data_IF_814971270273
#
_entry.id   IF_814971270273
#
_cell.length_a   1.000
_cell.length_b   1.000
_cell.length_c   1.000
_cell.angle_alpha   90.00
_cell.angle_beta   90.00
_cell.angle_gamma   90.00
#
_symmetry.space_group_name_H-M   'P 1'
#
loop_
_entity.id
_entity.type
_entity.pdbx_description
1 polymer ?
#
# COMPACT_ATOMS: atom_id res chain seq x y z
N UNK A 1 -17.71 1.36 -4.96
CA UNK A 1 -17.48 0.69 -6.48
C UNK A 1 -16.29 0.61 -7.08
N UNK A 2 -15.72 -0.47 -7.00
CA UNK A 2 -14.29 -0.62 -6.73
C UNK A 2 -13.59 0.21 -7.84
N UNK A 3 -12.58 0.67 -7.55
CA UNK A 3 -11.58 2.01 -8.21
C UNK A 3 -11.10 1.10 -9.15
N UNK A 4 -10.42 1.64 -10.00
CA UNK A 4 -9.40 0.72 -11.45
C UNK A 4 -7.90 1.16 -10.37
N UNK A 5 -7.73 1.83 -9.73
CA UNK A 5 -6.09 1.84 -9.07
C UNK A 5 -6.25 2.27 -7.56
N UNK A 6 -5.85 1.24 -6.49
CA UNK A 6 -5.88 1.85 -5.08
C UNK A 6 -4.40 2.22 -5.05
N UNK A 7 -4.17 3.77 -4.85
CA UNK A 7 -2.76 4.44 -4.51
C UNK A 7 -2.42 4.42 -2.75
N UNK A 8 -1.81 3.38 -2.42
CA UNK A 8 -1.60 3.04 -0.92
C UNK A 8 -0.46 4.33 -0.57
N UNK A 9 -1.14 4.57 0.31
CA UNK A 9 0.12 5.79 1.04
C UNK A 9 0.37 5.27 2.44
N UNK A 10 1.82 5.69 2.53
CA UNK A 10 2.14 5.18 3.90
C UNK A 10 2.27 6.48 4.95
N UNK A 11 1.40 6.22 5.95
CA UNK A 11 1.12 7.18 7.10
C UNK A 11 1.76 7.10 8.17
N UNK A 12 2.39 5.99 7.98
CA UNK A 12 3.61 5.66 9.34
C UNK A 12 4.23 7.10 10.06
N UNK A 13 4.73 6.68 11.45
CA UNK A 13 5.36 8.61 11.76
C UNK A 13 6.37 8.72 10.90
N UNK A 14 7.70 7.66 10.69
CA UNK A 14 8.40 8.24 9.73
C UNK A 14 8.27 8.66 8.30
N UNK A 15 7.07 8.29 8.06
CA UNK A 15 6.84 8.59 6.35
C UNK A 15 6.03 9.95 6.96
N UNK A 16 4.92 10.10 7.64
CA UNK A 16 4.45 11.80 8.09
C UNK A 16 5.42 12.91 8.47
N UNK A 17 7.14 12.39 8.71
CA UNK A 17 8.01 13.42 9.42
C UNK A 17 8.87 13.58 8.08
N UNK A 18 8.96 12.56 6.81
CA UNK A 18 9.31 12.99 5.79
C UNK A 18 8.00 13.64 4.74
N UNK A 19 6.89 13.76 5.43
CA UNK A 19 6.42 14.64 4.02
C UNK A 19 5.06 14.28 3.58
N UNK A 20 4.97 12.73 3.97
CA UNK A 20 3.84 12.04 3.23
C UNK A 20 2.68 12.67 3.05
N UNK A 21 1.99 12.70 4.31
CA UNK A 21 0.91 13.97 4.05
C UNK A 21 0.48 14.86 3.09
N UNK A 22 2.21 15.55 3.08
CA UNK A 22 1.81 16.71 1.51
C UNK A 22 1.81 15.69 0.15
N UNK A 23 2.29 14.78 0.05
CA UNK A 23 2.44 13.59 -0.84
C UNK A 23 0.42 13.50 -1.12
N UNK A 24 0.62 13.42 -0.42
CA UNK A 24 -1.32 12.88 -0.48
C UNK A 24 -2.44 13.63 -0.62
N UNK A 25 -1.79 14.74 -0.42
CA UNK A 25 -2.68 16.02 -0.60
C UNK A 25 -2.72 16.70 -1.89
N UNK A 26 -1.43 16.71 -2.54
CA UNK A 26 -1.01 17.00 -3.57
C UNK A 26 -1.39 15.65 -4.47
N UNK A 27 -1.19 14.49 -4.25
CA UNK A 27 -2.26 13.22 -5.24
C UNK A 27 -3.15 13.96 -5.09
N UNK A 28 -4.33 14.07 -4.21
CA UNK A 28 -5.41 14.34 -4.47
C UNK A 28 -5.91 15.26 -5.31
N UNK A 29 -5.30 16.90 -5.12
CA UNK A 29 -5.20 17.78 -6.06
C UNK A 29 -5.24 17.30 -7.75
N UNK A 30 -4.04 16.30 -7.86
CA UNK A 30 -3.70 15.88 -9.04
C UNK A 30 -4.58 15.22 -10.06
N UNK A 31 -5.05 14.68 -9.25
CA UNK A 31 -6.16 13.41 -9.18
C UNK A 31 -7.27 14.25 -9.91
N UNK A 32 -7.83 15.55 -8.53
CA UNK A 32 -9.02 15.98 -9.52
C UNK A 32 -8.96 16.95 -10.50
N UNK A 33 -7.74 17.56 -10.99
CA UNK A 33 -7.17 18.63 -11.91
C UNK A 33 -7.60 17.45 -13.31
N UNK A 34 -7.36 16.38 -12.73
CA UNK A 34 -7.61 15.18 -14.12
C UNK A 34 -8.72 14.26 -14.29
N UNK A 35 -10.11 14.89 -13.29
CA UNK A 35 -10.89 14.10 -13.42
C UNK A 35 -10.92 12.22 -12.68
N UNK A 36 -10.03 12.50 -12.08
CA UNK A 36 -9.88 10.75 -11.85
C UNK A 36 -10.01 10.03 -10.58
N UNK A 37 -10.81 10.77 -9.93
CA UNK A 37 -11.10 10.89 -8.27
C UNK A 37 -12.44 9.69 -8.42
N UNK A 38 -13.35 9.52 -9.53
CA UNK A 38 -13.83 8.22 -9.80
C UNK A 38 -13.43 7.47 -9.96
N UNK A 39 -12.19 7.14 -10.28
CA UNK A 39 -11.53 5.85 -11.16
C UNK A 39 -10.37 5.33 -9.84
N UNK A 40 -9.63 6.33 -9.45
CA UNK A 40 -8.45 6.22 -8.08
C UNK A 40 -8.63 6.22 -6.72
N UNK A 41 -8.64 5.50 -6.14
CA UNK A 41 -8.53 5.48 -4.50
C UNK A 41 -7.06 6.18 -4.18
N UNK A 42 -7.42 6.52 -3.09
CA UNK A 42 -5.82 7.08 -2.44
C UNK A 42 -6.27 6.67 -1.02
N UNK A 43 -5.89 5.58 -0.55
CA UNK A 43 -5.83 4.70 0.75
C UNK A 43 -4.71 5.75 1.55
N UNK A 44 -4.91 5.59 2.60
CA UNK A 44 -3.78 6.02 3.56
C UNK A 44 -3.79 4.36 4.69
N UNK A 45 -2.34 3.90 4.77
CA UNK A 45 -1.78 3.08 5.29
C UNK A 45 -1.10 3.28 6.31
N UNK A 46 -1.31 2.30 7.65
CA UNK A 46 0.00 2.39 8.27
C UNK A 46 1.83 2.28 7.72
N UNK A 47 2.08 1.48 8.98
CA UNK A 47 3.66 1.51 8.24
C UNK A 47 3.61 0.61 7.31
N UNK A 48 4.50 0.91 6.09
CA UNK A 48 4.81 -0.13 4.85
C UNK A 48 5.90 -1.15 5.28
N UNK A 49 7.00 -0.53 6.46
CA UNK A 49 8.20 -0.74 6.70
C UNK A 49 9.46 -1.04 6.42
N UNK A 50 9.98 -0.25 5.29
CA UNK A 50 11.10 0.41 4.82
C UNK A 50 11.13 1.82 5.03
N UNK A 51 11.69 2.20 6.53
CA UNK A 51 11.45 3.57 6.98
C UNK A 51 12.83 4.67 6.13
N UNK A 52 13.42 4.14 6.07
CA UNK A 52 14.70 4.38 5.10
C UNK A 52 14.47 4.68 4.03
N UNK A 53 13.21 4.09 3.23
CA UNK A 53 13.03 4.66 1.68
C UNK A 53 11.76 5.62 1.98
N UNK A 54 11.40 5.71 3.02
CA UNK A 54 10.00 7.05 3.16
C UNK A 54 10.72 8.00 2.88
N UNK A 55 9.26 8.65 2.17
CA UNK A 55 7.76 8.15 1.93
C UNK A 55 8.11 7.51 0.93
N UNK A 56 6.65 6.41 1.03
CA UNK A 56 6.60 5.05 0.33
C UNK A 56 5.45 5.10 -0.23
N UNK A 57 5.11 4.57 -1.30
CA UNK A 57 3.79 4.54 -1.97
C UNK A 57 3.36 3.02 -2.76
N UNK A 58 2.42 2.22 -2.93
CA UNK A 58 2.07 1.04 -3.05
C UNK A 58 0.95 1.33 -4.36
N UNK A 59 0.72 1.11 -5.41
CA UNK A 59 -0.19 1.01 -6.30
C UNK A 59 -0.56 -0.71 -6.62
N UNK A 60 -1.65 -0.52 -6.12
CA UNK A 60 -2.54 -1.86 -6.43
C UNK A 60 -3.63 -1.81 -7.90
N UNK A 61 -3.89 -2.94 -8.49
CA UNK A 61 -3.52 -4.17 -8.50
C UNK A 61 -2.35 -4.03 -9.34
N UNK A 62 -1.38 -3.00 -9.54
CA UNK A 62 0.32 -3.09 -10.41
C UNK A 62 1.22 -3.61 -9.76
N UNK A 63 1.17 -3.61 -8.10
CA UNK A 63 2.04 -4.07 -7.33
C UNK A 63 3.43 -3.18 -7.54
N UNK A 64 3.44 -1.60 -7.96
CA UNK A 64 4.42 -0.96 -7.98
C UNK A 64 4.61 -0.49 -6.70
N UNK A 65 6.10 -0.58 -6.35
CA UNK A 65 6.43 -0.18 -4.89
C UNK A 65 7.39 1.38 -5.32
N UNK A 66 6.81 2.80 -4.85
CA UNK A 66 7.79 3.72 -4.99
C UNK A 66 8.03 4.41 -4.02
N UNK A 67 9.50 4.43 -3.53
CA UNK A 67 10.10 5.08 -2.73
C UNK A 67 10.74 6.32 -2.64
N UNK A 68 11.30 7.10 -1.75
CA UNK A 68 11.81 7.90 -1.65
C UNK A 68 10.47 9.19 -2.00
N UNK A 69 9.62 9.12 -2.20
CA UNK A 69 8.91 9.89 -2.97
C UNK A 69 9.03 12.09 -2.94
N UNK A 70 8.84 12.51 -3.52
CA UNK A 70 8.80 14.14 -3.43
C UNK A 70 8.09 14.66 -3.89
N UNK A 71 7.41 15.76 -3.20
CA UNK A 71 5.89 16.16 -3.73
C UNK A 71 6.14 16.74 -5.52
N UNK A 72 7.21 16.89 -5.54
CA UNK A 72 7.61 16.76 -7.81
C UNK A 72 7.43 16.00 -8.51
N UNK A 73 7.31 14.47 -7.56
CA UNK A 73 6.75 13.23 -8.10
C UNK A 73 5.96 13.10 -8.34
N UNK A 74 4.79 13.59 -8.10
CA UNK A 74 3.49 13.37 -7.66
C UNK A 74 2.64 13.58 -9.11
N UNK A 75 3.45 14.77 -9.72
CA UNK A 75 2.89 15.14 -11.36
C UNK A 75 3.15 13.78 -12.13
N UNK A 76 4.47 13.74 -12.64
CA UNK A 76 5.13 12.82 -13.27
C UNK A 76 4.37 11.38 -12.73
N UNK A 77 4.10 11.17 -11.80
CA UNK A 77 3.49 9.17 -11.23
C UNK A 77 2.13 9.44 -12.20
N UNK A 78 1.26 10.21 -11.21
CA UNK A 78 0.02 10.18 -12.01
C UNK A 78 0.02 10.64 -13.90
N UNK A 79 0.93 11.61 -14.08
CA UNK A 79 0.94 11.45 -15.79
C UNK A 79 1.39 9.73 -16.49
N UNK A 80 2.13 9.47 -16.22
CA UNK A 80 2.79 8.14 -16.81
C UNK A 80 2.37 7.01 -15.91
N UNK A 81 1.98 6.43 -14.77
CA UNK A 81 1.78 5.65 -14.35
C UNK A 81 0.13 5.41 -14.27
N UNK A 82 -0.82 6.56 -13.68
CA UNK A 82 -2.23 6.70 -13.65
C UNK A 82 -3.00 6.73 -14.75
N UNK A 83 -2.53 7.40 -15.89
CA UNK A 83 -3.13 8.21 -17.02
C UNK A 83 -2.28 6.95 -18.20
N UNK A 84 -0.99 6.98 -18.44
CA UNK A 84 -0.68 6.04 -19.45
C UNK A 84 -0.02 4.52 -19.02
N UNK A 85 -0.65 4.46 -18.12
CA UNK A 85 -0.40 3.10 -17.81
C UNK A 85 1.29 2.76 -17.51
N UNK A 86 2.41 3.71 -17.34
CA UNK A 86 3.29 3.21 -17.37
C UNK A 86 4.39 3.74 -16.16
N UNK A 87 4.80 2.56 -15.30
CA UNK A 87 5.28 3.30 -13.71
C UNK A 87 6.86 3.80 -14.18
N UNK A 88 7.02 4.65 -13.37
CA UNK A 88 8.16 5.98 -13.20
C UNK A 88 9.42 4.75 -12.67
N UNK A 89 9.82 4.19 -13.71
CA UNK A 89 11.21 3.31 -13.21
C UNK A 89 12.21 4.05 -12.54
N UNK A 90 12.57 5.34 -11.85
CA UNK A 90 13.84 5.71 -11.60
C UNK A 90 13.08 5.77 -9.78
N UNK A 91 11.99 5.49 -9.68
CA UNK A 91 10.86 6.42 -8.06
C UNK A 91 10.51 4.61 -7.68
N UNK A 92 10.72 3.88 -8.62
CA UNK A 92 10.46 1.99 -8.29
C UNK A 92 11.51 1.40 -7.68
N UNK A 93 10.97 0.70 -6.64
CA UNK A 93 12.43 0.01 -5.71
C UNK A 93 12.70 -1.20 -6.82
N UNK A 94 14.12 -0.88 -7.36
CA UNK A 94 13.91 -2.48 -8.55
C UNK A 94 15.34 -3.19 -7.91
N UNK A 95 15.39 -2.81 -6.66
CA UNK A 95 16.64 -4.05 -6.55
C UNK A 95 16.21 -4.98 -6.68
N UNK A 96 17.33 -6.15 -6.89
CA UNK A 96 17.29 -7.52 -7.28
C UNK A 96 16.10 -8.31 -6.28
N UNK A 97 16.28 -7.93 -4.83
CA UNK A 97 15.18 -8.21 -4.23
C UNK A 97 13.22 -7.81 -4.46
N UNK A 98 13.22 -6.28 -4.30
CA UNK A 98 12.21 -5.78 -5.02
C UNK A 98 11.85 -6.39 -6.56
N UNK A 99 12.38 -6.89 -7.52
CA UNK A 99 12.12 -7.17 -8.72
C UNK A 99 11.30 -9.03 -8.96
N UNK A 100 11.65 -9.68 -7.49
CA UNK A 100 11.31 -10.52 -7.21
C UNK A 100 9.38 -10.84 -6.49
N UNK A 101 9.36 -9.35 -6.12
CA UNK A 101 8.40 -9.36 -5.10
C UNK A 101 7.19 -8.83 -6.21
N UNK A 102 7.28 -8.13 -6.81
CA UNK A 102 6.28 -7.44 -8.36
C UNK A 102 6.10 -8.95 -8.91
N UNK A 103 7.21 -9.28 -9.40
CA UNK A 103 6.91 -10.31 -10.25
C UNK A 103 6.40 -11.90 -9.42
N UNK A 104 6.66 -11.83 -8.15
CA UNK A 104 6.09 -12.77 -7.72
C UNK A 104 4.84 -12.39 -6.96
N UNK A 105 4.36 -11.58 -6.38
CA UNK A 105 2.94 -11.03 -5.76
C UNK A 105 3.40 -11.64 -4.43
N UNK A 106 5.03 -11.27 -4.10
CA UNK A 106 5.58 -11.55 -2.61
C UNK A 106 5.53 -10.59 -2.15
N UNK A 107 5.86 -10.74 -0.35
CA UNK A 107 6.17 -9.60 0.22
C UNK A 107 7.48 -8.83 -0.35
N UNK A 108 7.55 -7.64 0.05
CA UNK A 108 8.58 -6.66 0.02
C UNK A 108 9.92 -7.31 0.69
N UNK A 109 11.44 -7.66 0.00
CA UNK A 109 12.23 -8.09 0.69
C UNK A 109 12.35 -7.42 2.08
N UNK A 110 12.28 -6.81 2.38
CA UNK A 110 12.24 -6.15 4.18
C UNK A 110 11.50 -6.95 4.90
N UNK A 111 9.89 -7.54 4.01
CA UNK A 111 9.17 -8.26 5.35
C UNK A 111 9.31 -9.94 5.22
N UNK A 112 10.81 -10.40 3.70
CA UNK A 112 10.74 -11.79 3.60
C UNK A 112 11.26 -12.59 4.77
N UNK A 113 12.10 -11.99 6.08
CA UNK A 113 12.87 -12.15 7.24
C UNK A 113 11.76 -12.22 8.34
N UNK A 114 10.28 -11.56 8.15
CA UNK A 114 9.64 -11.16 8.88
C UNK A 114 8.64 -12.27 9.52
N UNK A 115 8.02 -12.96 10.72
CA UNK A 115 7.16 -13.72 10.36
C UNK A 115 5.87 -12.49 11.34
N UNK A 116 4.95 -12.21 10.03
CA UNK A 116 4.03 -11.40 10.14
C UNK A 116 3.05 -12.83 11.20
N UNK A 117 3.09 -12.74 12.32
CA UNK A 117 1.82 -13.40 13.21
C UNK A 117 0.74 -12.47 13.21
N UNK A 118 0.89 -11.18 13.93
CA UNK A 118 -0.44 -10.37 14.28
C UNK A 118 -0.69 -9.71 13.03
N UNK A 119 -0.48 -9.34 11.73
CA UNK A 119 -0.11 -9.17 10.25
C UNK A 119 -0.56 -9.81 9.45
N UNK A 120 -0.47 -11.48 9.76
CA UNK A 120 -0.93 -12.29 9.04
C UNK A 120 -1.95 -12.04 7.62
N UNK A 121 -3.28 -11.09 8.06
CA UNK A 121 -4.24 -11.32 7.66
C UNK A 121 -4.34 -9.84 6.80
N UNK A 122 -3.62 -9.28 6.99
CA UNK A 122 -3.54 -8.12 6.23
C UNK A 122 -3.47 -8.01 4.81
N UNK A 123 -4.37 -7.62 3.79
CA UNK A 123 -4.13 -7.90 2.32
C UNK A 123 -4.58 -9.21 2.03
N UNK A 124 -5.10 -9.69 2.99
CA UNK A 124 -5.34 -11.32 2.53
C UNK A 124 -7.19 -11.12 2.69
N UNK A 125 -7.89 -10.69 3.38
CA UNK A 125 -9.38 -10.27 3.79
C UNK A 125 -9.71 -9.08 3.57
N UNK A 126 -11.53 -9.05 3.57
CA UNK A 126 -11.86 -7.49 3.83
C UNK A 126 -12.07 -7.30 5.03
N UNK A 127 -11.26 -6.34 5.85
CA UNK A 127 -11.32 -5.67 6.90
C UNK A 127 -12.96 -5.43 7.46
N UNK A 128 -13.74 -5.06 6.46
CA UNK A 128 -15.18 -5.33 6.92
C UNK A 128 -16.07 -6.56 6.77
N UNK A 129 -15.64 -7.34 6.13
CA UNK A 129 -16.29 -8.67 6.14
C UNK A 129 -16.03 -9.83 7.58
N UNK A 130 -16.85 -9.90 8.09
CA UNK A 130 -16.79 -10.71 9.55
C UNK A 130 -16.48 -12.00 8.82
N UNK A 131 -17.03 -12.66 8.04
CA UNK A 131 -17.17 -14.16 7.63
C UNK A 131 -16.08 -14.41 7.03
N UNK A 132 -15.27 -13.32 6.67
CA UNK A 132 -13.65 -13.77 6.07
C UNK A 132 -12.66 -13.50 7.45
N UNK A 133 -12.93 -12.98 8.34
CA UNK A 133 -12.39 -13.01 9.44
C UNK A 133 -12.26 -14.16 9.74
N UNK A 134 -13.97 -14.49 10.20
CA UNK A 134 -13.78 -15.89 11.13
C UNK A 134 -13.17 -17.28 10.06
N UNK A 135 -13.42 -17.39 9.00
CA UNK A 135 -12.81 -18.46 8.11
C UNK A 135 -11.78 -18.28 7.71
N UNK A 136 -10.68 -17.26 8.36
CA UNK A 136 -8.98 -17.99 8.90
C UNK A 136 -8.93 -17.98 10.16
N UNK A 137 -9.35 -17.96 10.62
CA UNK A 137 -9.46 -18.60 12.27
C UNK A 137 -9.71 -17.50 13.11
N UNK A 138 -10.27 -16.07 12.86
CA UNK A 138 -10.75 -15.13 13.80
C UNK A 138 -11.76 -15.37 14.78
N UNK A 139 -11.48 -15.10 15.74
CA UNK A 139 -12.91 -15.24 16.95
C UNK A 139 -12.31 -16.67 17.57
N UNK A 140 -11.76 -17.49 17.30
CA UNK A 140 -11.20 -18.74 18.00
C UNK A 140 -11.09 -18.65 18.89
N UNK A 141 -9.78 -18.11 19.35
CA UNK A 141 -8.98 -17.71 21.16
C UNK A 141 -10.59 -17.29 21.64
N UNK A 142 -11.26 -16.51 21.32
CA UNK A 142 -12.25 -15.80 22.55
C UNK A 142 -13.45 -16.98 22.47
N UNK A 143 -13.76 -17.37 21.76
CA UNK A 143 -14.93 -18.85 21.48
C UNK A 143 -14.03 -19.81 22.58
N UNK A 144 -12.95 -20.27 22.96
CA UNK A 144 -12.06 -20.89 23.45
C UNK A 144 -12.41 -20.28 25.09
N UNK A 145 -12.24 -19.43 25.13
CA UNK A 145 -12.23 -18.76 26.70
C UNK A 145 -13.41 -18.59 27.41
N UNK A 146 -14.41 -18.50 25.97
CA UNK A 146 -16.34 -18.50 26.62
C UNK A 146 -16.19 -19.59 26.64
N UNK A 147 -15.48 -21.08 26.43
CA UNK A 147 -16.25 -22.05 26.63
C UNK A 147 -15.80 -23.27 27.24
N UNK A 148 -14.47 -23.10 27.55
CA UNK A 148 -13.52 -23.92 27.89
C UNK A 148 -12.70 -23.84 29.43
N UNK A 149 -12.84 -22.15 29.73
CA UNK A 149 -12.51 -21.53 30.59
C UNK A 149 -13.47 -21.74 31.85
#
# INVERSE_FOLDING_TARGET
>A
MPKRLDILVCSGAACISNESTTIKNKLQAVLKEHNLEDEVAIVETGCMGPCELGPVMLVYPDGVFYIRLKESDVEEIVKEHVIKGRPVKRLQWTTPEARKIVEEKKQIPFFEKQLKIVLSNCGKIDPENIEEYIAVGGYEALAKVLTEM
#
